data_IF_152378683888
#
_entry.id   IF_152378683888
#
_cell.length_a   1.000
_cell.length_b   1.000
_cell.length_c   1.000
_cell.angle_alpha   90.00
_cell.angle_beta   90.00
_cell.angle_gamma   90.00
#
_symmetry.space_group_name_H-M   'P 1'
#
loop_
_entity.id
_entity.type
_entity.pdbx_description
1 polymer ?
#
# COMPACT_ATOMS: atom_id res chain seq x y z
N UNK A 1 -23.15 -5.49 -25.70
CA UNK A 1 -22.28 -5.81 -25.61
C UNK A 1 -22.95 -5.75 -23.58
N UNK A 2 -22.96 -6.64 -23.22
CA UNK A 2 -23.00 -6.21 -21.39
C UNK A 2 -21.90 -5.30 -20.74
N UNK A 3 -22.02 -5.09 -19.17
CA UNK A 3 -20.86 -4.52 -18.39
C UNK A 3 -20.11 -5.74 -18.38
N UNK A 4 -20.25 -6.74 -18.08
CA UNK A 4 -19.79 -7.49 -17.76
C UNK A 4 -19.66 -8.30 -18.85
N UNK A 5 -19.74 -8.37 -20.38
CA UNK A 5 -18.72 -8.89 -21.26
C UNK A 5 -17.72 -8.36 -21.40
N UNK A 6 -18.32 -6.56 -21.75
CA UNK A 6 -16.72 -5.52 -21.78
C UNK A 6 -15.95 -5.91 -20.87
N UNK A 7 -16.08 -5.89 -19.51
CA UNK A 7 -15.62 -6.07 -18.61
C UNK A 7 -14.42 -7.93 -18.50
N UNK A 8 -15.07 -8.94 -19.56
CA UNK A 8 -14.10 -9.60 -19.38
C UNK A 8 -13.52 -9.64 -20.80
N UNK A 9 -13.65 -8.87 -22.06
CA UNK A 9 -13.06 -8.50 -23.04
C UNK A 9 -11.75 -7.72 -22.79
N UNK A 10 -11.66 -6.74 -21.92
CA UNK A 10 -10.90 -5.57 -22.35
C UNK A 10 -9.87 -6.24 -21.99
N UNK A 11 -8.51 -5.16 -22.45
CA UNK A 11 -7.10 -5.62 -21.85
C UNK A 11 -6.10 -4.95 -23.51
N UNK A 12 -5.08 -4.86 -23.26
CA UNK A 12 -3.66 -4.40 -24.28
C UNK A 12 -3.92 -4.45 -25.27
N UNK A 13 -3.99 -3.87 -26.42
CA UNK A 13 -3.80 -3.68 -28.16
C UNK A 13 -2.75 -4.96 -28.36
N UNK A 14 -2.80 -5.67 -29.01
CA UNK A 14 -1.78 -6.44 -29.83
C UNK A 14 -1.32 -6.39 -30.95
N UNK A 15 -1.62 -5.55 -31.98
CA UNK A 15 -1.72 -5.39 -33.15
C UNK A 15 -2.23 -6.43 -34.30
N UNK A 16 -3.57 -7.46 -33.35
CA UNK A 16 -4.38 -8.48 -34.62
C UNK A 16 -5.59 -7.78 -34.07
N UNK A 17 -6.05 -7.18 -35.36
CA UNK A 17 -7.24 -6.49 -35.62
C UNK A 17 -8.54 -7.35 -35.34
N UNK A 18 -8.45 -8.68 -34.83
CA UNK A 18 -9.94 -9.54 -35.08
C UNK A 18 -9.74 -9.86 -32.72
N UNK A 19 -8.46 -9.70 -32.40
CA UNK A 19 -8.54 -9.38 -30.95
C UNK A 19 -8.86 -7.71 -30.59
N UNK A 20 -8.34 -6.75 -31.48
CA UNK A 20 -7.66 -5.69 -30.95
C UNK A 20 -9.48 -4.99 -31.03
N UNK A 21 -10.60 -5.20 -32.14
CA UNK A 21 -11.49 -4.63 -32.61
C UNK A 21 -12.58 -4.67 -31.03
N UNK A 22 -12.52 -6.38 -30.64
CA UNK A 22 -13.71 -6.52 -29.49
C UNK A 22 -13.00 -6.09 -28.52
N UNK A 23 -11.83 -5.51 -28.01
CA UNK A 23 -11.15 -4.89 -27.20
C UNK A 23 -11.58 -3.33 -27.38
N UNK A 24 -11.49 -3.04 -28.29
CA UNK A 24 -12.05 -1.31 -28.40
C UNK A 24 -13.76 -1.09 -28.36
N UNK A 25 -14.75 -2.35 -29.06
CA UNK A 25 -15.78 -2.20 -28.38
C UNK A 25 -16.26 -2.56 -27.03
N UNK A 26 -15.27 -3.25 -26.36
CA UNK A 26 -15.31 -3.26 -24.86
C UNK A 26 -14.98 -1.92 -24.09
N UNK A 27 -13.81 -1.57 -24.41
CA UNK A 27 -13.62 0.16 -24.12
C UNK A 27 -14.69 1.26 -24.00
N UNK A 28 -15.29 1.14 -25.29
CA UNK A 28 -16.45 1.87 -25.34
C UNK A 28 -17.59 1.40 -24.49
N UNK A 29 -17.85 0.58 -24.32
CA UNK A 29 -18.73 0.40 -22.84
C UNK A 29 -18.59 0.97 -21.47
N UNK A 30 -16.97 0.70 -21.41
CA UNK A 30 -16.53 0.59 -19.78
C UNK A 30 -16.55 2.60 -19.63
N UNK A 31 -15.85 2.61 -20.38
CA UNK A 31 -15.68 4.08 -20.56
C UNK A 31 -16.60 5.34 -20.21
N UNK A 32 -17.78 5.28 -20.71
CA UNK A 32 -18.68 5.98 -20.18
C UNK A 32 -19.19 5.80 -18.86
N UNK A 33 -19.32 4.04 -18.74
CA UNK A 33 -19.70 3.61 -17.38
C UNK A 33 -18.41 4.14 -15.62
N UNK A 34 -17.39 4.31 -16.62
CA UNK A 34 -16.33 4.66 -15.24
C UNK A 34 -16.75 6.22 -14.79
N UNK A 35 -17.00 7.03 -16.21
CA UNK A 35 -17.48 8.55 -15.91
C UNK A 35 -18.52 8.97 -15.15
N UNK A 36 -19.56 7.86 -15.66
CA UNK A 36 -20.87 8.20 -14.85
C UNK A 36 -20.52 7.44 -13.39
N UNK A 37 -19.47 6.84 -13.38
CA UNK A 37 -20.03 6.06 -11.67
C UNK A 37 -18.52 7.05 -10.54
N UNK A 38 -17.52 7.92 -11.71
CA UNK A 38 -16.78 9.05 -11.01
C UNK A 38 -17.68 10.19 -10.52
N UNK A 39 -18.94 10.73 -11.39
CA UNK A 39 -19.42 11.88 -11.05
C UNK A 39 -20.16 11.21 -10.27
N UNK A 40 -20.58 9.89 -10.06
CA UNK A 40 -21.60 9.72 -8.50
C UNK A 40 -20.37 9.63 -7.34
N UNK A 41 -19.56 9.08 -7.49
CA UNK A 41 -18.16 9.42 -6.34
C UNK A 41 -18.12 11.25 -5.46
N UNK A 42 -18.18 11.97 -7.07
CA UNK A 42 -17.89 13.34 -6.76
C UNK A 42 -19.23 13.85 -5.99
N UNK A 43 -20.74 13.44 -6.40
CA UNK A 43 -21.58 14.00 -5.68
C UNK A 43 -21.96 13.15 -4.20
N UNK A 44 -21.36 12.41 -4.18
CA UNK A 44 -22.21 11.44 -3.12
C UNK A 44 -20.81 10.99 -2.02
N UNK A 45 -19.59 10.76 -2.31
CA UNK A 45 -18.91 10.89 -1.78
C UNK A 45 -18.24 12.02 -1.29
N UNK A 46 -18.37 13.04 -1.84
CA UNK A 46 -17.82 14.66 -1.67
C UNK A 46 -15.92 14.58 -1.83
N UNK A 47 -15.48 13.76 -3.14
CA UNK A 47 -14.21 13.93 -4.09
C UNK A 47 -14.30 15.36 -4.79
N UNK A 48 -13.49 15.54 -4.89
CA UNK A 48 -12.99 17.07 -5.70
C UNK A 48 -13.67 16.85 -7.42
N UNK A 49 -13.99 17.68 -7.62
CA UNK A 49 -14.65 17.20 -9.74
C UNK A 49 -13.65 17.35 -10.13
N UNK A 50 -12.40 17.66 -10.34
CA UNK A 50 -11.43 17.90 -10.69
C UNK A 50 -9.98 16.45 -10.83
N UNK A 51 -10.70 15.30 -9.81
CA UNK A 51 -10.41 14.64 -9.67
C UNK A 51 -10.93 13.16 -10.60
N UNK A 52 -12.03 14.01 -11.17
CA UNK A 52 -12.83 12.56 -11.87
C UNK A 52 -12.34 12.24 -13.42
N UNK A 53 -11.88 12.73 -14.07
CA UNK A 53 -11.71 12.72 -15.67
C UNK A 53 -10.02 12.06 -15.23
N UNK A 54 -9.55 12.20 -14.33
CA UNK A 54 -7.25 12.27 -14.45
C UNK A 54 -7.95 10.45 -13.02
N UNK A 55 -9.01 10.04 -12.75
CA UNK A 55 -9.45 9.18 -11.78
C UNK A 55 -9.96 7.92 -13.30
N UNK A 56 -10.66 8.57 -13.98
CA UNK A 56 -11.22 8.11 -14.85
C UNK A 56 -10.22 7.26 -15.85
N UNK A 57 -9.50 8.13 -16.10
CA UNK A 57 -8.43 7.59 -17.52
C UNK A 57 -7.74 6.54 -16.40
N UNK A 58 -6.85 7.04 -15.67
CA UNK A 58 -5.92 6.20 -14.36
C UNK A 58 -6.52 4.48 -14.12
N UNK A 59 -7.64 4.65 -14.02
CA UNK A 59 -8.45 3.30 -13.63
C UNK A 59 -8.84 2.43 -14.75
N UNK A 60 -9.43 3.60 -15.60
CA UNK A 60 -9.12 2.84 -17.49
C UNK A 60 -7.79 1.96 -18.08
N UNK A 61 -7.03 2.89 -17.56
CA UNK A 61 -5.33 2.26 -18.05
C UNK A 61 -4.77 1.00 -17.20
N UNK A 62 -5.44 1.36 -15.77
CA UNK A 62 -4.64 0.07 -14.65
C UNK A 62 -5.88 -1.04 -15.35
N UNK A 63 -7.17 -1.16 -15.32
CA UNK A 63 -7.72 -2.47 -16.50
C UNK A 63 -7.24 -2.74 -17.51
N UNK A 64 -6.90 -2.29 -18.42
CA UNK A 64 -6.04 -2.76 -19.73
C UNK A 64 -4.85 -3.16 -19.67
N UNK A 65 -4.01 -2.53 -18.83
CA UNK A 65 -2.68 -2.93 -18.73
C UNK A 65 -2.55 -3.99 -16.88
N UNK A 66 -3.06 -3.64 -16.32
CA UNK A 66 -2.55 -5.17 -15.20
C UNK A 66 -3.63 -6.32 -15.25
N UNK A 67 -4.82 -5.65 -15.86
CA UNK A 67 -5.67 -6.76 -16.41
C UNK A 67 -7.03 -7.08 -15.51
N UNK A 68 -8.11 -7.62 -15.36
CA UNK A 68 -9.07 -8.18 -14.86
C UNK A 68 -8.78 -9.51 -14.08
N UNK A 69 -7.16 -9.05 -13.32
CA UNK A 69 -6.57 -10.44 -12.90
C UNK A 69 -6.85 -10.88 -10.82
N UNK A 70 -7.21 -9.77 -10.33
CA UNK A 70 -7.90 -9.69 -8.99
C UNK A 70 -8.48 -10.57 -8.68
N UNK A 71 -8.60 -11.37 -7.87
CA UNK A 71 -9.62 -12.22 -6.88
C UNK A 71 -11.18 -11.47 -6.80
N UNK A 72 -10.98 -10.08 -6.82
CA UNK A 72 -12.33 -9.04 -7.04
C UNK A 72 -12.86 -9.47 -8.11
N UNK A 73 -11.61 -8.85 -9.31
CA UNK A 73 -12.29 -9.03 -10.63
C UNK A 73 -12.76 -10.17 -11.18
N UNK A 74 -12.07 -11.27 -10.32
CA UNK A 74 -12.58 -12.84 -11.20
C UNK A 74 -13.90 -13.09 -10.51
N UNK A 75 -14.39 -12.57 -9.38
CA UNK A 75 -16.06 -12.76 -8.86
C UNK A 75 -16.68 -11.71 -9.25
N UNK A 76 -16.61 -11.06 -10.60
CA UNK A 76 -17.40 -10.25 -11.17
C UNK A 76 -18.24 -10.95 -12.10
N UNK A 77 -19.17 -11.69 -11.64
CA UNK A 77 -20.28 -12.60 -12.24
C UNK A 77 -21.52 -11.82 -13.27
N UNK A 78 -21.52 -10.58 -12.98
CA UNK A 78 -23.06 -9.50 -13.14
C UNK A 78 -22.51 -8.22 -13.46
N UNK A 79 -23.12 -7.33 -14.02
CA UNK A 79 -22.98 -5.87 -14.07
C UNK A 79 -23.27 -5.16 -12.73
N UNK A 80 -24.14 -5.84 -12.10
CA UNK A 80 -23.76 -5.05 -10.91
C UNK A 80 -22.46 -4.93 -9.94
N UNK A 81 -21.83 -6.55 -9.80
CA UNK A 81 -20.95 -6.37 -9.20
C UNK A 81 -19.43 -5.78 -9.98
N UNK A 82 -19.57 -5.85 -11.19
CA UNK A 82 -18.34 -4.93 -11.99
C UNK A 82 -19.23 -3.66 -11.82
N UNK A 83 -19.77 -3.27 -11.37
CA UNK A 83 -19.99 -1.49 -11.14
C UNK A 83 -19.21 -1.48 -9.56
N UNK A 84 -20.00 -2.32 -8.78
CA UNK A 84 -19.12 -1.90 -7.32
C UNK A 84 -18.04 -2.51 -7.72
N UNK A 85 -17.15 -3.54 -8.25
CA UNK A 85 -15.29 -3.24 -8.71
C UNK A 85 -15.07 -1.86 -9.08
N UNK A 86 -15.68 -1.34 -10.22
CA UNK A 86 -15.17 -0.10 -10.91
C UNK A 86 -15.47 0.92 -9.55
N UNK A 87 -16.44 0.80 -9.13
CA UNK A 87 -16.53 1.78 -8.21
C UNK A 87 -15.05 2.55 -7.06
N UNK A 88 -14.77 0.79 -6.51
CA UNK A 88 -13.33 0.69 -5.97
C UNK A 88 -12.30 0.95 -6.35
N UNK A 89 -12.07 0.52 -7.83
CA UNK A 89 -10.74 1.32 -8.63
C UNK A 89 -11.19 2.83 -8.51
N UNK A 90 -11.79 3.58 -9.06
CA UNK A 90 -12.61 4.68 -9.34
C UNK A 90 -12.11 5.21 -7.92
N UNK A 91 -12.18 4.84 -6.49
CA UNK A 91 -12.30 5.51 -5.25
C UNK A 91 -10.90 5.24 -4.83
N UNK A 92 -10.23 4.23 -4.69
CA UNK A 92 -8.50 3.93 -4.43
C UNK A 92 -7.48 4.67 -5.48
N UNK A 93 -8.35 5.38 -6.75
CA UNK A 93 -7.22 6.35 -7.75
C UNK A 93 -7.71 7.66 -6.85
N UNK A 94 -8.84 7.59 -6.90
CA UNK A 94 -9.21 9.00 -6.38
C UNK A 94 -8.03 9.72 -4.81
N UNK A 95 -8.51 8.36 -3.84
CA UNK A 95 -8.05 8.48 -2.99
C UNK A 95 -6.04 8.63 -3.20
N UNK A 96 -5.66 7.90 -3.69
CA UNK A 96 -4.19 8.05 -4.08
C UNK A 96 -3.54 9.11 -4.74
N UNK A 97 -4.60 10.04 -5.60
CA UNK A 97 -4.68 11.27 -6.28
C UNK A 97 -4.65 12.48 -5.42
N UNK A 98 -5.91 12.16 -4.15
CA UNK A 98 -5.48 13.18 -2.77
C UNK A 98 -4.02 12.92 -2.22
N UNK A 99 -3.72 12.03 -2.15
CA UNK A 99 -2.61 12.28 -1.52
C UNK A 99 -1.61 12.26 -1.85
N UNK A 100 -1.15 12.61 -3.18
CA UNK A 100 -0.67 12.56 -4.56
C UNK A 100 -0.34 14.03 -4.42
N UNK A 101 -1.59 14.51 -4.71
CA UNK A 101 -1.77 16.07 -4.91
C UNK A 101 -1.55 16.64 -3.13
N UNK A 102 -2.13 16.23 -2.32
CA UNK A 102 -1.46 16.52 -0.82
C UNK A 102 0.11 16.18 -0.85
N UNK A 103 0.80 15.92 -1.67
CA UNK A 103 2.35 15.46 -1.83
C UNK A 103 2.78 16.40 -2.58
N UNK A 104 2.21 16.98 -3.96
CA UNK A 104 2.72 17.82 -4.67
C UNK A 104 2.82 19.04 -4.31
N UNK A 105 1.38 19.51 -4.02
CA UNK A 105 1.12 20.25 -3.11
C UNK A 105 2.25 21.07 -2.07
N UNK A 106 2.68 19.72 -1.35
CA UNK A 106 3.99 20.23 -0.53
C UNK A 106 5.18 20.37 -0.90
N UNK A 107 5.14 20.03 -2.51
CA UNK A 107 6.73 20.05 -3.76
C UNK A 107 6.61 21.24 -4.24
N UNK A 108 5.31 21.64 -4.95
CA UNK A 108 5.07 23.12 -5.43
C UNK A 108 4.68 24.19 -4.56
N UNK A 109 4.92 23.79 -3.13
CA UNK A 109 5.27 24.99 -2.06
C UNK A 109 6.70 25.47 -2.06
N UNK A 110 7.56 24.47 -2.18
CA UNK A 110 9.23 24.84 -2.35
C UNK A 110 9.88 25.34 -3.56
N UNK A 111 9.08 25.63 -4.33
CA UNK A 111 9.61 25.99 -5.63
C UNK A 111 9.78 27.62 -6.07
N UNK A 112 8.74 28.53 -5.78
CA UNK A 112 8.09 29.74 -6.83
C UNK A 112 8.42 31.07 -6.14
N UNK A 113 9.14 31.84 -5.87
CA UNK A 113 9.80 33.26 -5.72
C UNK A 113 8.83 34.03 -6.94
N UNK A 114 7.10 34.71 -6.31
CA UNK A 114 6.78 36.12 -7.19
C UNK A 114 5.82 36.76 -5.82
N UNK A 115 5.98 37.33 -5.36
CA UNK A 115 5.25 38.20 -4.32
C UNK A 115 3.41 38.23 -4.51
N UNK A 116 2.58 38.16 -3.38
CA UNK A 116 2.01 38.94 -2.67
C UNK A 116 0.98 37.86 -1.99
N UNK A 117 1.28 38.33 -0.30
CA UNK A 117 0.62 38.15 1.08
C UNK A 117 -0.48 36.99 1.28
N UNK A 118 -0.34 36.63 2.18
CA UNK A 118 -1.13 36.44 3.81
C UNK A 118 -1.40 34.70 3.43
N UNK A 119 -1.07 34.07 4.14
CA UNK A 119 -1.51 32.68 5.03
C UNK A 119 -0.28 31.53 5.88
N UNK A 120 0.34 31.90 6.41
CA UNK A 120 1.04 31.49 7.71
C UNK A 120 2.29 30.61 7.32
N UNK A 121 3.20 30.96 7.49
CA UNK A 121 4.54 30.33 7.51
C UNK A 121 4.85 29.77 8.57
N UNK A 122 5.18 28.31 7.80
CA UNK A 122 5.47 27.46 9.04
C UNK A 122 6.53 28.07 9.85
N UNK A 123 6.58 28.30 10.99
CA UNK A 123 7.74 28.84 11.91
C UNK A 123 8.97 28.10 11.79
N UNK A 124 10.13 28.54 11.86
CA UNK A 124 11.19 27.98 11.67
C UNK A 124 11.53 26.89 13.20
N UNK A 125 10.79 26.59 14.13
CA UNK A 125 10.53 25.84 14.74
C UNK A 125 9.63 24.79 14.09
N UNK A 126 8.56 24.79 13.33
CA UNK A 126 8.02 23.82 12.56
C UNK A 126 8.52 22.96 12.45
N UNK A 127 9.55 23.59 11.15
CA UNK A 127 10.55 23.07 10.52
C UNK A 127 11.59 22.05 11.38
N UNK A 128 12.08 22.53 12.16
CA UNK A 128 12.71 22.26 13.17
C UNK A 128 12.16 20.97 14.16
N UNK A 129 10.88 21.08 13.87
CA UNK A 129 9.98 19.75 14.93
C UNK A 129 10.14 18.38 13.58
N UNK A 130 9.94 19.16 12.35
CA UNK A 130 9.66 18.45 11.50
C UNK A 130 10.80 17.20 10.97
N UNK A 131 11.94 17.75 10.90
CA UNK A 131 13.36 17.63 10.93
C UNK A 131 13.48 16.55 12.03
N UNK A 132 13.47 17.09 13.09
CA UNK A 132 14.05 16.12 14.55
C UNK A 132 12.78 15.30 14.57
N UNK A 133 11.31 14.90 14.16
CA UNK A 133 10.42 13.80 13.94
C UNK A 133 11.39 12.91 12.87
N UNK A 134 11.87 13.25 12.08
CA UNK A 134 12.39 12.60 10.38
C UNK A 134 13.62 12.04 11.43
N UNK A 135 14.26 12.43 12.07
CA UNK A 135 15.78 12.38 12.55
C UNK A 135 15.57 11.09 14.22
N UNK A 136 13.70 11.27 14.61
CA UNK A 136 13.82 10.06 15.70
C UNK A 136 13.42 9.06 14.98
N UNK A 137 12.62 9.07 14.40
CA UNK A 137 11.87 8.09 13.35
C UNK A 137 13.33 7.05 12.90
N UNK A 138 14.53 7.56 12.19
CA UNK A 138 15.66 6.90 11.67
C UNK A 138 15.99 6.50 12.98
N UNK A 139 16.54 7.14 13.96
CA UNK A 139 17.41 6.76 14.83
C UNK A 139 16.35 5.70 15.49
N UNK A 140 14.92 5.31 15.81
CA UNK A 140 13.95 4.65 16.19
C UNK A 140 14.50 3.06 15.07
N UNK A 141 14.51 3.34 14.05
CA UNK A 141 14.40 2.42 13.41
C UNK A 141 15.86 1.73 13.02
N UNK A 142 16.74 2.67 13.07
CA UNK A 142 18.54 1.69 13.16
C UNK A 142 18.24 0.86 14.43
N UNK A 143 18.30 1.37 15.69
CA UNK A 143 17.76 0.73 17.09
C UNK A 143 17.04 -0.34 16.96
N UNK A 144 15.92 -0.60 16.36
CA UNK A 144 15.11 -1.42 16.07
C UNK A 144 15.22 -2.70 15.77
N UNK A 145 16.00 -2.77 14.39
CA UNK A 145 16.82 -3.93 13.39
C UNK A 145 18.44 -3.66 13.94
N UNK A 146 19.27 -2.84 14.77
CA UNK A 146 20.66 -3.23 15.30
C UNK A 146 20.35 -3.40 16.83
N UNK A 147 19.50 -3.52 17.31
CA UNK A 147 19.40 -3.73 19.29
C UNK A 147 18.44 -4.64 19.32
N UNK A 148 17.25 -4.03 19.21
CA UNK A 148 16.05 -4.56 19.83
C UNK A 148 16.16 -6.31 18.59
N UNK A 149 15.83 -5.95 17.76
CA UNK A 149 15.62 -7.30 17.11
C UNK A 149 16.92 -8.22 17.61
N UNK A 150 17.61 -8.28 17.17
CA UNK A 150 18.99 -9.32 17.86
C UNK A 150 18.53 -9.68 19.68
N UNK A 151 18.39 -8.90 20.57
CA UNK A 151 18.05 -8.69 21.76
C UNK A 151 16.98 -9.87 21.64
N UNK A 152 15.20 -9.34 21.27
CA UNK A 152 14.58 -9.98 21.33
C UNK A 152 14.84 -11.68 21.06
N UNK A 153 15.19 -11.51 19.74
CA UNK A 153 16.20 -12.87 19.27
C UNK A 153 16.86 -13.74 20.44
N UNK A 154 18.23 -13.31 21.30
CA UNK A 154 18.59 -13.89 22.03
C UNK A 154 17.80 -14.32 23.13
N UNK A 155 16.86 -13.94 23.35
CA UNK A 155 16.31 -14.35 24.69
C UNK A 155 15.32 -15.41 24.42
N UNK A 156 15.25 -16.03 23.06
CA UNK A 156 14.70 -17.43 22.36
C UNK A 156 15.70 -18.34 22.70
N UNK A 157 15.32 -19.59 22.13
CA UNK A 157 15.97 -20.77 22.07
C UNK A 157 16.72 -20.62 20.76
N UNK A 158 17.77 -20.64 20.04
CA UNK A 158 18.61 -20.65 19.12
C UNK A 158 17.66 -20.65 17.80
N UNK A 159 17.05 -21.72 17.78
CA UNK A 159 16.34 -22.18 16.78
C UNK A 159 15.09 -20.87 16.46
N UNK A 160 14.20 -20.87 17.81
CA UNK A 160 13.35 -19.71 17.76
C UNK A 160 13.90 -18.41 17.40
N UNK A 161 15.05 -17.90 17.68
CA UNK A 161 16.18 -16.60 17.77
C UNK A 161 16.15 -16.51 16.04
N UNK A 162 16.87 -17.61 15.07
CA UNK A 162 16.98 -17.20 13.64
C UNK A 162 15.62 -17.21 13.33
N UNK A 163 14.53 -18.01 13.59
CA UNK A 163 13.36 -18.07 12.93
C UNK A 163 12.63 -16.53 12.81
N UNK A 164 12.59 -15.87 14.47
CA UNK A 164 12.53 -14.43 14.61
C UNK A 164 13.21 -13.14 13.65
N UNK A 165 14.62 -13.35 13.03
CA UNK A 165 15.05 -12.59 12.62
C UNK A 165 14.89 -12.61 11.09
N UNK A 166 15.11 -13.96 10.60
CA UNK A 166 14.72 -13.85 9.41
C UNK A 166 13.38 -13.89 9.19
N UNK A 167 11.89 -13.98 10.09
CA UNK A 167 10.89 -13.19 9.56
C UNK A 167 10.59 -11.96 9.66
N UNK A 168 11.47 -11.13 10.90
CA UNK A 168 11.57 -9.83 10.18
C UNK A 168 12.73 -9.08 8.98
N UNK A 169 13.32 -10.31 8.51
CA UNK A 169 14.32 -9.86 7.17
C UNK A 169 13.40 -9.76 6.09
N UNK A 170 12.37 -11.16 6.17
CA UNK A 170 11.10 -11.32 5.09
C UNK A 170 10.39 -10.27 5.16
N UNK A 171 10.04 -9.61 6.15
CA UNK A 171 8.51 -8.87 6.33
C UNK A 171 9.26 -7.35 6.02
N UNK A 172 10.70 -6.66 5.98
CA UNK A 172 11.45 -5.61 5.69
C UNK A 172 11.23 -5.35 4.26
N UNK A 173 12.02 -7.03 3.47
CA UNK A 173 12.54 -6.80 1.78
C UNK A 173 10.93 -6.37 1.34
N UNK A 174 9.93 -7.30 2.07
CA UNK A 174 8.04 -6.90 1.46
C UNK A 174 8.08 -5.06 1.74
N UNK A 175 8.35 -5.10 2.56
CA UNK A 175 8.15 -3.33 3.03
C UNK A 175 8.32 -2.69 2.16
N UNK A 176 9.91 -2.88 1.50
CA UNK A 176 10.20 -1.92 0.64
C UNK A 176 10.34 -2.11 -0.77
N UNK A 177 9.46 -3.93 -0.77
CA UNK A 177 9.40 -3.84 -2.01
C UNK A 177 10.83 -4.62 -3.04
N UNK A 178 11.48 -5.11 -2.07
CA UNK A 178 12.99 -5.66 -2.64
C UNK A 178 12.43 -7.27 -2.95
N UNK A 179 11.20 -7.38 -2.26
CA UNK A 179 11.20 -9.35 -2.31
C UNK A 179 9.61 -8.74 -2.77
N UNK A 180 8.84 -10.19 -3.70
CA UNK A 180 7.21 -10.36 -3.53
C UNK A 180 7.66 -11.49 -2.43
N UNK A 181 5.67 -11.49 -2.23
CA UNK A 181 5.41 -12.28 -1.20
C UNK A 181 5.62 -14.15 -1.43
N UNK A 182 5.73 -14.17 -2.60
CA UNK A 182 5.70 -15.33 -3.21
C UNK A 182 7.25 -16.27 -3.78
N UNK A 183 8.16 -15.34 -3.36
CA UNK A 183 9.16 -15.13 -3.45
C UNK A 183 10.12 -15.41 -1.73
N UNK A 184 9.14 -14.95 -0.81
CA UNK A 184 9.25 -14.85 0.47
C UNK A 184 8.90 -16.48 0.65
N UNK A 185 7.87 -17.00 0.22
CA UNK A 185 7.41 -18.25 0.53
C UNK A 185 7.70 -19.56 0.14
N UNK A 186 8.46 -19.41 -0.97
CA UNK A 186 9.46 -20.39 -1.88
C UNK A 186 10.39 -20.43 -0.96
N UNK A 187 11.63 -19.38 -0.31
CA UNK A 187 12.24 -19.41 0.52
C UNK A 187 12.34 -19.94 1.56
N UNK A 188 11.19 -19.42 2.50
CA UNK A 188 11.05 -20.20 3.83
C UNK A 188 10.19 -21.97 3.79
N UNK A 189 9.58 -21.82 2.83
CA UNK A 189 8.97 -23.46 2.71
C UNK A 189 9.33 -24.21 1.67
N UNK A 190 9.78 -23.25 0.63
CA UNK A 190 10.04 -24.48 -0.44
C UNK A 190 8.85 -25.35 -1.25
N UNK A 191 7.98 -24.61 -0.74
CA UNK A 191 6.02 -24.94 -2.02
C UNK A 191 5.46 -23.67 -2.20
N UNK A 192 4.83 -23.27 -3.40
CA UNK A 192 4.10 -22.24 -3.41
C UNK A 192 2.72 -23.03 -3.35
N UNK A 193 2.46 -23.13 -2.34
CA UNK A 193 0.82 -23.77 -1.93
C UNK A 193 0.43 -22.57 -0.70
N UNK A 194 -1.35 -22.77 -0.55
CA UNK A 194 -2.12 -22.10 0.17
C UNK A 194 -1.45 -22.55 1.69
N UNK A 195 -0.99 -23.57 2.20
CA UNK A 195 -0.55 -23.60 3.55
C UNK A 195 1.14 -23.55 4.08
N UNK A 196 1.28 -23.26 3.00
CA UNK A 196 2.74 -22.60 2.89
C UNK A 196 2.45 -21.04 2.92
N UNK A 197 1.44 -20.86 2.05
CA UNK A 197 1.39 -19.13 2.44
C UNK A 197 0.87 -18.65 3.69
N UNK A 198 -0.14 -19.52 4.02
CA UNK A 198 -0.50 -19.03 5.57
C UNK A 198 0.61 -19.87 6.63
N UNK A 199 0.98 -20.34 6.52
CA UNK A 199 2.52 -20.49 7.52
C UNK A 199 3.14 -19.69 7.78
N UNK A 200 3.89 -19.13 6.48
CA UNK A 200 4.49 -17.57 6.63
C UNK A 200 3.72 -16.38 6.75
N UNK A 201 2.43 -16.35 6.70
CA UNK A 201 1.39 -14.93 7.32
C UNK A 201 1.42 -15.46 8.80
N UNK A 202 1.26 -16.50 9.67
CA UNK A 202 1.72 -17.09 11.13
C UNK A 202 2.97 -16.75 11.07
N UNK A 203 3.82 -17.08 10.97
CA UNK A 203 5.58 -17.09 11.61
C UNK A 203 5.52 -14.99 11.62
N UNK A 204 5.03 -14.56 10.26
CA UNK A 204 5.22 -13.50 10.98
C UNK A 204 4.09 -12.48 11.39
N UNK A 205 2.64 -12.95 11.40
CA UNK A 205 1.91 -12.59 12.86
C UNK A 205 2.71 -13.38 14.07
N UNK A 206 3.50 -13.71 14.45
CA UNK A 206 3.58 -14.38 15.80
C UNK A 206 5.53 -13.50 15.78
N UNK A 207 6.33 -13.19 15.19
CA UNK A 207 7.05 -12.27 14.58
C UNK A 207 6.65 -11.28 15.31
N UNK A 208 5.91 -10.73 14.64
CA UNK A 208 5.09 -8.80 15.33
C UNK A 208 4.83 -9.21 16.34
N UNK A 209 3.95 -9.83 17.34
CA UNK A 209 3.13 -10.16 18.52
C UNK A 209 4.48 -10.31 19.46
N UNK A 210 5.63 -11.14 19.26
CA UNK A 210 6.42 -11.14 20.35
C UNK A 210 7.50 -9.99 20.58
N UNK A 211 8.11 -9.22 19.22
CA UNK A 211 8.47 -8.10 19.24
C UNK A 211 7.58 -6.80 19.75
N UNK A 212 6.25 -6.79 19.82
CA UNK A 212 5.46 -6.15 20.92
C UNK A 212 5.56 -6.21 22.43
N UNK A 213 5.50 -7.33 22.55
CA UNK A 213 5.49 -8.11 23.58
C UNK A 213 7.22 -7.87 23.96
N UNK A 214 7.86 -7.72 23.45
CA UNK A 214 9.16 -7.15 24.04
C UNK A 214 9.57 -6.04 24.27
N UNK A 215 8.83 -5.33 23.61
CA UNK A 215 9.15 -4.23 23.76
C UNK A 215 8.23 -3.42 25.26
N UNK A 216 7.18 -4.11 25.46
CA UNK A 216 6.43 -3.62 26.43
C UNK A 216 7.10 -4.38 27.94
N UNK A 217 7.80 -5.48 27.48
CA UNK A 217 8.56 -5.39 28.83
C UNK A 217 10.13 -4.77 29.10
N UNK A 218 10.12 -4.09 27.74
CA UNK A 218 11.47 -3.00 28.01
C UNK A 218 10.98 -1.63 28.98
N UNK A 219 9.92 -1.68 28.52
CA UNK A 219 9.52 -0.40 29.32
C UNK A 219 8.62 -0.94 30.42
N UNK A 220 8.08 -1.63 30.79
CA UNK A 220 8.06 -2.28 32.26
C UNK A 220 9.50 -2.43 33.50
N UNK A 221 10.59 -2.65 32.22
CA UNK A 221 12.22 -2.95 32.87
C UNK A 221 12.63 -1.53 33.42
N UNK A 222 11.73 -0.17 33.03
CA UNK A 222 12.30 0.81 32.44
C UNK A 222 13.90 1.11 31.53
N UNK A 223 14.01 0.04 30.50
CA UNK A 223 14.98 0.43 29.57
C UNK A 223 14.42 1.13 28.72
N UNK A 224 13.26 1.18 28.47
CA UNK A 224 12.81 1.95 27.13
C UNK A 224 12.11 2.89 28.00
N UNK A 225 11.80 4.17 27.64
CA UNK A 225 10.98 5.50 27.94
C UNK A 225 9.93 4.82 26.70
N UNK A 226 8.61 5.49 27.66
CA UNK A 226 7.52 5.09 26.77
C UNK A 226 7.13 5.94 25.53
N UNK A 227 7.48 7.32 25.32
CA UNK A 227 7.69 7.99 23.74
C UNK A 227 8.79 7.14 22.94
N UNK A 228 9.75 6.77 23.42
CA UNK A 228 10.70 5.71 22.46
C UNK A 228 9.94 4.31 22.04
N UNK A 229 9.26 3.95 23.07
CA UNK A 229 8.48 2.42 22.67
C UNK A 229 7.33 2.66 21.86
N UNK A 230 6.77 3.82 21.62
CA UNK A 230 5.87 4.37 20.49
C UNK A 230 6.59 4.48 19.43
N UNK A 231 8.21 4.92 19.18
CA UNK A 231 8.49 4.74 17.72
C UNK A 231 9.03 3.38 17.91
N UNK A 232 8.97 2.86 18.68
CA UNK A 232 9.76 1.10 17.86
C UNK A 232 8.60 0.40 17.48
N UNK A 233 7.45 0.58 18.22
CA UNK A 233 5.81 0.17 17.85
C UNK A 233 5.62 0.61 16.56
N UNK A 234 5.91 1.99 16.20
CA UNK A 234 5.89 2.39 14.93
C UNK A 234 6.43 2.00 13.78
N UNK A 235 7.72 0.84 14.33
CA UNK A 235 8.39 0.33 13.44
C UNK A 235 7.93 -0.65 13.19
N UNK A 236 7.53 -1.61 14.05
CA UNK A 236 6.46 -2.98 13.78
C UNK A 236 5.72 -3.06 12.90
N UNK A 237 4.51 -1.80 12.97
CA UNK A 237 3.94 -1.11 12.24
C UNK A 237 3.99 -1.11 11.00
N UNK A 238 5.18 -0.53 10.06
CA UNK A 238 5.74 -0.70 9.37
C UNK A 238 5.72 -2.03 8.70
N UNK A 239 6.14 -3.41 9.14
CA UNK A 239 6.38 -4.30 8.88
C UNK A 239 5.04 -5.13 8.12
N UNK A 240 3.77 -4.51 8.38
CA UNK A 240 2.79 -4.50 7.46
C UNK A 240 2.35 -4.65 6.15
N UNK A 241 2.94 -3.64 6.03
CA UNK A 241 2.61 -2.33 4.51
C UNK A 241 3.17 -3.07 3.52
N UNK A 242 2.32 -3.78 2.55
CA UNK A 242 2.84 -4.84 1.40
C UNK A 242 2.75 -6.12 1.64
N UNK A 243 2.08 -6.64 1.47
CA UNK A 243 1.57 -8.17 1.59
C UNK A 243 0.38 -8.53 1.29
N UNK A 244 -0.07 -7.70 -0.16
CA UNK A 244 -1.78 -8.20 -0.13
C UNK A 244 -1.30 -7.37 -1.78
N UNK A 245 -1.14 -8.42 -2.31
CA UNK A 245 -0.95 -8.81 -3.98
C UNK A 245 -2.13 -9.98 -4.38
#
# INVERSE_FOLDING_TARGET
MTIVEAFRLLGCLVGDPAIDHPRQEAAAVLLPELRRLAQWLVRRSGFPEQLADDAVNQAFCNLMTGGNRSNAALACDSDQRVKGFLKECLRNVMLDELRRQGRVEQLDAAGTSVRFDAGTVDSPEELAIASQEIARRQSAQREFYERIVPAAASMLRPDAGRDLTQAVQHMRLLATGEMDFKTVVMQATGKDDVTAHSAVHQRHSRARRRLVEYIESLVAEGHVTTERAEDLRWCVSQLQRRGSS
#
